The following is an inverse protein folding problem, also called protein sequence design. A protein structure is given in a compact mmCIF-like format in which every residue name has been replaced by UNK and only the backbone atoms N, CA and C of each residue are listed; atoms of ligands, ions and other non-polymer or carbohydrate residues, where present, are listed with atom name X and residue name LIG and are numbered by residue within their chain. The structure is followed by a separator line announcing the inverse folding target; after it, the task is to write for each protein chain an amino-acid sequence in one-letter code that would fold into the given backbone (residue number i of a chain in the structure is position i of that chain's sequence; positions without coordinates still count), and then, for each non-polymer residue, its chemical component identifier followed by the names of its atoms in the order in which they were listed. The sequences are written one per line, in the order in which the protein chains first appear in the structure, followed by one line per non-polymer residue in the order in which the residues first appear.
data_IF_628508348490
#
_entry.id   IF_628508348490
#
_cell.length_a   1.000
_cell.length_b   1.000
_cell.length_c   1.000
_cell.angle_alpha   90.00
_cell.angle_beta   90.00
_cell.angle_gamma   90.00
#
_symmetry.space_group_name_H-M   'P 1'
#
loop_
_entity.id
_entity.type
_entity.pdbx_description
1 polymer ?
#
# COMPACT_ATOMS: atom_id res chain seq x y z
N UNK A 1 -7.16 21.71 -12.10
CA UNK A 1 -6.64 21.04 -11.22
C UNK A 1 -5.37 20.33 -11.35
N UNK A 2 -4.72 20.85 -9.81
CA UNK A 2 -2.94 20.37 -9.64
C UNK A 2 -2.79 18.89 -9.20
N UNK A 3 -2.25 18.45 -9.50
CA UNK A 3 -1.73 16.80 -9.54
C UNK A 3 -0.41 16.51 -9.15
N UNK A 4 -0.26 16.06 -7.30
CA UNK A 4 1.22 15.51 -7.55
C UNK A 4 1.18 14.22 -7.28
N UNK A 5 2.64 13.77 -7.90
CA UNK A 5 3.05 12.79 -7.65
C UNK A 5 4.14 11.86 -6.94
N UNK A 6 4.63 11.18 -5.90
CA UNK A 6 5.52 10.44 -5.51
C UNK A 6 5.45 9.04 -5.73
N UNK A 7 6.98 8.33 -5.82
CA UNK A 7 7.12 7.18 -6.15
C UNK A 7 7.40 6.25 -4.56
N UNK A 8 6.57 5.21 -3.75
CA UNK A 8 6.51 4.80 -2.90
C UNK A 8 6.07 3.76 -2.81
N UNK A 9 6.29 2.37 -1.98
CA UNK A 9 5.81 1.13 -1.51
C UNK A 9 5.19 1.32 -0.32
N UNK A 10 3.84 0.36 -0.95
CA UNK A 10 2.83 0.33 0.97
C UNK A 10 3.51 -0.76 1.80
N UNK A 11 4.95 -1.15 1.07
CA UNK A 11 5.09 -2.86 2.17
C UNK A 11 5.87 -1.83 3.24
N UNK A 12 6.28 -0.63 3.01
CA UNK A 12 7.18 -0.49 3.99
C UNK A 12 6.65 1.00 5.04
N UNK A 13 6.53 0.67 6.22
CA UNK A 13 5.83 1.50 7.14
C UNK A 13 6.45 3.20 6.92
N UNK A 14 7.62 3.55 6.86
CA UNK A 14 8.28 4.77 6.90
C UNK A 14 7.98 5.16 5.35
N UNK A 15 7.85 4.44 4.34
CA UNK A 15 7.50 5.29 2.80
C UNK A 15 6.11 5.82 3.63
N UNK A 16 5.36 4.82 3.55
CA UNK A 16 3.78 5.19 3.61
C UNK A 16 3.39 6.79 4.26
N UNK A 17 4.28 6.49 5.96
CA UNK A 17 4.36 7.73 6.63
C UNK A 17 4.65 9.09 6.04
N UNK A 18 5.73 9.18 5.21
CA UNK A 18 6.66 9.97 4.55
C UNK A 18 5.79 10.45 3.44
N UNK A 19 4.73 9.22 2.86
CA UNK A 19 4.21 10.32 1.57
C UNK A 19 3.04 10.60 2.42
N UNK A 20 2.06 10.10 3.12
CA UNK A 20 1.19 11.14 3.88
C UNK A 20 1.83 12.36 4.41
N UNK A 21 2.73 12.73 5.10
CA UNK A 21 3.72 13.55 5.33
C UNK A 21 3.19 14.46 4.60
N UNK A 22 4.03 14.03 3.44
CA UNK A 22 4.10 15.41 2.02
C UNK A 22 2.85 15.44 1.80
N UNK A 23 2.12 15.01 1.57
CA UNK A 23 0.28 15.40 1.14
C UNK A 23 0.25 16.05 1.83
N UNK A 24 0.03 15.81 3.35
CA UNK A 24 -0.67 16.94 4.28
C UNK A 24 0.77 18.13 3.81
N UNK A 25 1.76 18.20 4.22
CA UNK A 25 2.41 19.09 4.36
C UNK A 25 2.01 19.90 2.68
N UNK A 26 1.64 19.34 1.59
CA UNK A 26 1.88 20.53 0.55
C UNK A 26 0.07 21.18 0.29
N UNK A 27 -0.96 20.27 0.89
CA UNK A 27 -2.29 20.11 0.82
C UNK A 27 -2.76 20.52 2.13
N UNK A 28 -1.97 20.87 3.13
CA UNK A 28 -2.47 21.07 4.18
C UNK A 28 -3.73 19.97 5.20
N UNK A 29 -4.01 19.58 4.55
CA UNK A 29 -4.93 17.70 4.98
C UNK A 29 -4.89 16.80 4.28
N UNK A 30 -5.41 15.69 4.34
CA UNK A 30 -5.73 14.43 3.56
C UNK A 30 -7.05 13.93 3.78
N UNK A 31 -8.35 14.16 3.42
CA UNK A 31 -9.46 13.70 3.44
C UNK A 31 -10.15 12.54 3.34
N UNK A 32 -9.27 12.11 2.21
CA UNK A 32 -9.57 10.37 1.05
C UNK A 32 -8.53 10.06 1.03
N UNK A 33 -8.14 8.91 1.34
CA UNK A 33 -6.87 7.95 0.78
C UNK A 33 -7.97 6.51 -0.04
N UNK A 34 -7.45 6.40 -1.09
CA UNK A 34 -7.55 4.97 -1.81
C UNK A 34 -6.32 3.77 -1.83
N UNK A 35 -6.75 3.26 -0.91
CA UNK A 35 -5.49 1.82 -0.53
C UNK A 35 -6.28 0.86 -1.63
N UNK A 36 -5.74 1.43 -2.84
CA UNK A 36 -5.91 0.44 -3.85
C UNK A 36 -4.58 -0.54 -4.64
N UNK A 37 -3.51 0.18 -4.04
CA UNK A 37 -2.30 -0.63 -4.64
C UNK A 37 -2.15 -2.20 -4.36
N UNK A 38 -2.17 -3.31 -4.96
CA UNK A 38 -1.84 -4.37 -4.67
C UNK A 38 -1.13 -5.02 -5.89
N UNK A 39 -1.14 -6.59 -5.69
CA UNK A 39 -0.38 -7.43 -6.45
C UNK A 39 -1.26 -8.90 -6.21
N UNK A 40 -0.86 -9.68 -7.58
CA UNK A 40 -1.77 -10.87 -7.91
C UNK A 40 -0.99 -12.36 -8.36
N UNK A 41 -1.07 -13.57 -7.92
CA UNK A 41 -0.60 -14.48 -8.45
C UNK A 41 -1.51 -15.76 -8.91
N UNK A 42 -1.10 -16.41 -9.54
CA UNK A 42 -2.05 -17.37 -10.40
C UNK A 42 -2.73 -17.93 -9.57
N UNK A 43 -4.12 -18.26 -9.60
CA UNK A 43 -5.36 -18.70 -8.52
C UNK A 43 -5.09 -19.88 -8.27
N UNK A 44 -4.34 -20.68 -7.14
CA UNK A 44 -4.44 -21.87 -6.77
C UNK A 44 -5.09 -22.50 -5.89
N UNK A 45 -5.16 -23.45 -5.05
CA UNK A 45 -6.17 -23.71 -3.75
C UNK A 45 -4.90 -23.47 -2.83
N UNK A 46 -5.29 -23.06 -1.75
CA UNK A 46 -4.58 -22.33 -0.41
C UNK A 46 -3.60 -23.36 -0.05
N UNK A 47 -3.70 -25.00 0.18
CA UNK A 47 -2.71 -25.55 0.64
C UNK A 47 -1.71 -25.85 -0.46
N UNK A 48 -2.04 -25.24 -1.56
CA UNK A 48 -1.03 -25.45 -3.41
C UNK A 48 -0.14 -24.07 -2.96
N UNK A 49 -0.76 -23.20 -2.58
CA UNK A 49 -0.15 -21.56 -2.75
C UNK A 49 1.38 -22.12 -2.07
N UNK A 50 2.59 -21.00 -2.79
CA UNK A 50 3.97 -21.14 -2.55
C UNK A 50 3.94 -20.44 -1.26
N UNK A 51 4.50 -20.64 0.09
CA UNK A 51 4.61 -19.77 1.19
C UNK A 51 4.97 -18.13 0.74
N UNK A 52 6.25 -17.96 -0.11
CA UNK A 52 6.48 -16.56 -0.66
C UNK A 52 5.60 -16.02 -1.39
N UNK A 53 4.76 -16.66 -2.34
CA UNK A 53 3.49 -15.78 -2.64
C UNK A 53 2.27 -15.39 -1.87
N UNK A 54 2.23 -15.80 -0.93
CA UNK A 54 1.49 -16.22 -0.08
C UNK A 54 1.73 -14.33 0.70
N UNK A 55 2.91 -14.94 1.35
CA UNK A 55 3.59 -13.84 2.07
C UNK A 55 3.83 -12.30 1.24
N UNK A 56 4.34 -12.59 0.26
CA UNK A 56 4.15 -11.24 -0.93
C UNK A 56 2.60 -10.69 -0.61
N UNK A 57 1.79 -11.48 -1.28
CA UNK A 57 0.00 -11.04 -1.23
C UNK A 57 -0.26 -10.50 0.33
N UNK A 58 0.05 -10.60 1.48
CA UNK A 58 -0.08 -10.26 2.56
C UNK A 58 0.27 -9.47 3.19
N UNK A 59 1.67 -9.09 2.69
CA UNK A 59 2.30 -7.97 2.45
C UNK A 59 2.08 -6.94 2.08
N UNK A 60 1.48 -7.16 0.72
CA UNK A 60 1.24 -5.80 -0.02
C UNK A 60 -0.41 -5.44 0.35
N UNK A 61 -1.34 -6.36 -0.21
CA UNK A 61 -2.83 -5.89 -0.33
C UNK A 61 -3.26 -5.88 1.10
N UNK A 62 -2.74 -6.79 2.17
CA UNK A 62 -3.16 -6.89 3.47
C UNK A 62 -2.65 -5.46 4.48
N UNK A 63 -1.34 -5.96 4.98
CA UNK A 63 -0.32 -5.05 5.90
C UNK A 63 -0.08 -3.82 5.04
N UNK A 64 -0.21 -3.54 3.92
CA UNK A 64 -0.13 -2.22 3.21
C UNK A 64 -1.27 -1.14 3.61
N UNK A 65 -2.91 -2.26 3.22
CA UNK A 65 -3.98 -1.47 3.28
C UNK A 65 -3.97 -0.86 5.18
N UNK A 66 -3.20 -1.99 6.27
CA UNK A 66 -3.00 -1.36 7.60
C UNK A 66 -2.30 -0.47 7.77
N UNK A 67 -0.93 -0.32 7.06
CA UNK A 67 -0.05 0.64 6.49
C UNK A 67 -0.81 1.88 6.72
N UNK A 68 -1.73 2.10 5.48
CA UNK A 68 -2.21 3.18 4.43
C UNK A 68 -3.28 3.88 5.74
N UNK A 69 -4.07 3.17 6.81
CA UNK A 69 -5.12 3.56 7.94
C UNK A 69 -4.11 3.81 9.32
N UNK A 70 -2.78 3.62 9.22
CA UNK A 70 -2.24 3.89 10.68
C UNK A 70 -1.66 5.78 10.85
#
# INVERSE_FOLDING_TARGET
MEIWTDTETVREAQQVEQFVSATVAKYGRLDIAFSNAGVDYPPAAIADTDIAEFDDLMTTNARGVFLGMK
#
